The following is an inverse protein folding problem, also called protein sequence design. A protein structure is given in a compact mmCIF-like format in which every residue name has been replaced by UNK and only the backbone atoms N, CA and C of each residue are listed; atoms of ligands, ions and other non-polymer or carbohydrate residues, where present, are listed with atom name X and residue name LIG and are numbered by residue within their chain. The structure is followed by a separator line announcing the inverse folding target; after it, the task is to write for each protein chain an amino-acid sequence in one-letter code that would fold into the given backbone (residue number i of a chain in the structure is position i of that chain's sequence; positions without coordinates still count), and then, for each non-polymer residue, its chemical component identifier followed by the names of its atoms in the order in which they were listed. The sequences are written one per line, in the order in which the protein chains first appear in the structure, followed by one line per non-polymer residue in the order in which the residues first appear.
data_IF_266779003002
#
_entry.id   IF_266779003002
#
_cell.length_a   1.000
_cell.length_b   1.000
_cell.length_c   1.000
_cell.angle_alpha   90.00
_cell.angle_beta   90.00
_cell.angle_gamma   90.00
#
_symmetry.space_group_name_H-M   'P 1'
#
loop_
_entity.id
_entity.type
_entity.pdbx_description
1 polymer ?
#
# COMPACT_ATOMS: atom_id res chain seq x y z
N UNK A 1 10.13 -38.20 -5.53
CA UNK A 1 10.46 -37.80 -4.48
C UNK A 1 8.51 -36.75 -4.13
N UNK A 2 8.62 -36.90 -3.03
CA UNK A 2 6.91 -35.64 -3.02
C UNK A 2 7.16 -34.71 -3.21
N UNK A 3 6.36 -34.39 -3.78
CA UNK A 3 6.21 -33.19 -4.04
C UNK A 3 5.60 -31.72 -3.24
N UNK A 4 6.28 -30.84 -3.21
CA UNK A 4 6.47 -29.42 -2.00
C UNK A 4 4.60 -28.97 -2.13
N UNK A 5 3.75 -28.77 -1.79
CA UNK A 5 1.95 -28.08 -1.65
C UNK A 5 2.85 -27.21 -1.33
N UNK A 6 2.18 -26.09 -1.84
CA UNK A 6 2.25 -24.62 -1.64
C UNK A 6 0.79 -23.96 -2.01
N UNK A 7 -0.17 -23.20 -0.97
CA UNK A 7 -0.90 -22.56 -1.00
C UNK A 7 -0.47 -20.53 -2.03
N UNK A 8 -0.53 -20.31 -2.77
CA UNK A 8 0.12 -19.27 -3.50
C UNK A 8 -1.31 -18.27 -3.94
N UNK A 9 -1.51 -17.10 -3.39
CA UNK A 9 -1.98 -15.81 -3.10
C UNK A 9 -1.81 -14.64 -4.08
N UNK A 10 -2.27 -14.40 -5.49
CA UNK A 10 -2.42 -12.94 -5.73
C UNK A 10 -3.56 -12.26 -6.65
N UNK A 11 -3.36 -11.51 -7.18
CA UNK A 11 -4.07 -10.64 -8.10
C UNK A 11 -4.46 -11.28 -9.15
N UNK A 12 -5.33 -11.18 -9.46
CA UNK A 12 -4.97 -11.70 -11.46
C UNK A 12 -4.17 -10.92 -12.41
N UNK A 13 -3.35 -11.42 -12.32
CA UNK A 13 -2.14 -10.64 -13.55
C UNK A 13 -2.04 -11.76 -14.64
N UNK A 14 -2.51 -11.24 -15.85
CA UNK A 14 -2.19 -11.90 -17.16
C UNK A 14 -0.92 -12.91 -16.91
N UNK A 15 0.16 -12.54 -16.58
CA UNK A 15 2.37 -12.74 -16.21
C UNK A 15 1.66 -14.33 -15.55
N UNK A 16 0.97 -14.10 -14.07
CA UNK A 16 0.42 -15.62 -13.68
C UNK A 16 -0.50 -16.60 -14.49
N UNK A 17 -1.21 -16.10 -15.60
CA UNK A 17 -2.16 -17.29 -16.03
C UNK A 17 -1.49 -18.44 -16.21
N UNK A 18 -1.06 -18.81 -16.75
CA UNK A 18 -0.26 -19.77 -17.52
C UNK A 18 -0.26 -21.08 -16.06
N UNK A 19 0.61 -20.03 -14.89
CA UNK A 19 0.89 -20.96 -13.59
C UNK A 19 -0.40 -21.47 -13.00
N UNK A 20 -1.30 -19.92 -13.18
CA UNK A 20 -2.67 -21.00 -12.24
C UNK A 20 -3.46 -21.85 -13.22
N UNK A 21 -3.06 -21.72 -14.22
CA UNK A 21 -4.16 -22.37 -15.03
C UNK A 21 -3.46 -23.71 -15.21
N UNK A 22 -2.68 -24.06 -14.34
CA UNK A 22 -1.28 -25.51 -14.69
C UNK A 22 -0.85 -25.80 -15.68
N UNK A 23 -1.11 -24.77 -16.76
CA UNK A 23 -0.33 -24.77 -18.33
C UNK A 23 1.50 -24.98 -18.05
N UNK A 24 2.06 -24.20 -17.09
CA UNK A 24 3.21 -24.17 -16.51
C UNK A 24 3.02 -24.72 -15.26
N UNK A 25 4.21 -25.81 -15.01
CA UNK A 25 4.46 -26.23 -13.26
C UNK A 25 5.64 -25.71 -13.30
N UNK A 26 6.07 -25.35 -11.82
CA UNK A 26 6.81 -25.52 -11.22
C UNK A 26 7.65 -26.93 -10.53
N UNK A 27 8.67 -26.89 -11.16
CA UNK A 27 9.32 -28.32 -10.90
C UNK A 27 9.30 -29.11 -9.76
N UNK A 28 8.65 -30.10 -8.85
CA UNK A 28 8.85 -30.24 -7.49
C UNK A 28 7.89 -29.57 -6.73
N UNK A 29 6.87 -28.89 -7.13
CA UNK A 29 6.31 -28.09 -6.41
C UNK A 29 4.84 -28.55 -7.12
N UNK A 30 3.63 -28.70 -5.88
CA UNK A 30 2.16 -29.18 -6.29
C UNK A 30 1.41 -27.53 -5.55
N UNK A 31 0.77 -26.40 -6.35
CA UNK A 31 0.62 -25.61 -6.10
C UNK A 31 -1.06 -25.22 -6.20
N UNK A 32 -2.23 -24.55 -5.07
CA UNK A 32 -3.02 -24.53 -4.81
C UNK A 32 -3.32 -22.50 -5.14
N UNK A 33 -3.61 -22.20 -6.32
CA UNK A 33 -3.45 -20.98 -6.86
C UNK A 33 -4.71 -20.43 -6.31
N UNK A 34 -4.88 -19.17 -5.20
CA UNK A 34 -6.02 -18.06 -4.83
C UNK A 34 -6.10 -16.84 -5.72
N UNK A 35 -6.49 -16.35 -6.97
CA UNK A 35 -7.03 -15.52 -7.24
C UNK A 35 -8.13 -14.59 -6.19
N UNK A 36 -7.45 -13.83 -5.73
CA UNK A 36 -7.71 -12.75 -4.46
C UNK A 36 -7.86 -11.15 -5.07
N UNK A 37 -8.75 -10.35 -4.42
CA UNK A 37 -8.52 -8.84 -4.85
C UNK A 37 -7.43 -8.02 -3.76
N UNK A 38 -6.62 -7.28 -4.85
CA UNK A 38 -5.02 -7.09 -3.57
C UNK A 38 -5.75 -6.60 -2.08
N UNK A 39 -6.48 -5.80 -1.73
CA UNK A 39 -6.93 -5.36 -0.37
C UNK A 39 -6.94 -6.49 0.27
N UNK A 40 -8.14 -7.77 0.10
CA UNK A 40 -8.17 -9.15 0.23
C UNK A 40 -7.13 -10.23 0.65
N UNK A 41 -6.02 -10.38 0.11
CA UNK A 41 -4.39 -11.09 -0.16
C UNK A 41 -3.96 -10.56 0.56
N UNK A 42 -3.56 -9.02 0.98
CA UNK A 42 -2.85 -8.13 1.56
C UNK A 42 -3.32 -8.58 3.08
N UNK A 43 -4.17 -8.36 3.36
CA UNK A 43 -5.20 -8.30 5.25
C UNK A 43 -4.99 -9.52 5.25
N UNK A 44 -5.15 -10.76 4.71
CA UNK A 44 -5.50 -12.32 4.96
C UNK A 44 -3.91 -12.41 5.32
N UNK A 45 -2.91 -12.10 4.40
CA UNK A 45 -1.38 -12.58 4.68
C UNK A 45 -1.03 -11.87 5.73
N UNK A 46 -1.30 -10.36 5.68
CA UNK A 46 -0.42 -9.86 6.84
C UNK A 46 -1.24 -10.14 8.16
N UNK A 47 -2.37 -10.58 8.48
CA UNK A 47 -3.16 -10.58 9.66
C UNK A 47 -2.80 -11.83 10.03
N UNK A 48 -2.60 -13.39 9.34
CA UNK A 48 -2.92 -14.65 9.77
C UNK A 48 -1.92 -15.81 8.96
N UNK A 49 -1.42 -14.84 8.01
CA UNK A 49 -0.57 -15.77 7.37
C UNK A 49 -0.95 -16.94 6.60
N UNK A 50 -2.24 -16.84 6.34
CA UNK A 50 -3.33 -17.51 5.73
C UNK A 50 -2.48 -18.38 4.34
N UNK A 51 -1.41 -17.80 3.69
CA UNK A 51 -0.89 -18.64 2.62
C UNK A 51 0.82 -18.89 2.39
N UNK A 52 1.42 -20.19 1.95
CA UNK A 52 2.29 -19.80 1.91
C UNK A 52 3.38 -19.19 0.80
N UNK A 53 2.72 -18.51 0.04
CA UNK A 53 3.87 -17.52 -0.83
C UNK A 53 1.90 -16.29 -0.87
N UNK A 54 2.76 -15.32 -0.93
CA UNK A 54 1.37 -14.10 -1.18
C UNK A 54 1.90 -12.55 -1.85
N UNK A 55 1.22 -12.57 -2.53
CA UNK A 55 1.35 -10.78 -3.42
C UNK A 55 0.91 -9.81 -2.24
N UNK A 56 2.08 -9.10 -1.77
CA UNK A 56 1.41 -8.10 -0.88
C UNK A 56 2.56 -6.74 -1.38
N UNK A 57 2.01 -5.71 -0.65
CA UNK A 57 2.31 -4.55 -0.95
C UNK A 57 3.86 -4.27 -0.50
N UNK A 58 4.55 -3.54 -1.14
CA UNK A 58 6.33 -3.29 -0.73
C UNK A 58 6.16 -2.55 0.33
N UNK A 59 5.38 -1.43 0.50
CA UNK A 59 5.88 -0.73 2.02
C UNK A 59 5.02 -1.40 3.10
N UNK A 60 4.24 -2.52 2.98
CA UNK A 60 3.99 -3.14 3.92
C UNK A 60 4.91 -4.14 4.35
N UNK A 61 5.31 -4.70 3.24
CA UNK A 61 7.00 -5.71 3.03
C UNK A 61 8.02 -5.03 3.76
N UNK A 62 8.24 -4.14 3.43
CA UNK A 62 9.38 -3.31 3.85
C UNK A 62 9.00 -2.97 5.68
N UNK A 63 8.00 -2.80 5.94
CA UNK A 63 7.68 -2.79 7.21
C UNK A 63 7.60 -3.84 7.68
N UNK A 64 7.46 -4.92 7.73
CA UNK A 64 7.27 -6.28 8.27
C UNK A 64 8.86 -6.72 8.37
N UNK A 65 9.62 -6.66 7.16
CA UNK A 65 11.00 -7.06 6.70
C UNK A 65 12.17 -6.91 8.02
N UNK A 66 11.77 -5.38 8.02
CA UNK A 66 12.85 -4.47 9.22
C UNK A 66 12.48 -4.78 10.31
N UNK A 67 11.60 -5.72 11.06
CA UNK A 67 11.33 -6.14 12.59
C UNK A 67 12.29 -7.53 12.82
N UNK A 68 12.41 -7.18 13.88
CA UNK A 68 13.79 -8.40 14.34
C UNK A 68 12.84 -9.64 14.54
N UNK A 69 12.04 -10.11 14.84
CA UNK A 69 11.20 -11.20 14.67
C UNK A 69 10.56 -11.49 13.15
N UNK A 70 10.96 -10.49 12.24
CA UNK A 70 10.31 -10.88 10.58
C UNK A 70 10.09 -12.49 10.32
N UNK A 71 8.83 -12.73 10.39
CA UNK A 71 8.85 -14.28 9.54
C UNK A 71 8.34 -14.27 8.02
N UNK A 72 8.61 -13.10 7.62
CA UNK A 72 8.67 -13.23 6.17
C UNK A 72 9.35 -13.01 5.41
N UNK A 73 9.73 -13.16 3.91
CA UNK A 73 11.17 -12.98 2.89
C UNK A 73 10.57 -12.78 1.57
N UNK A 74 11.15 -11.90 1.26
CA UNK A 74 10.79 -11.19 -0.24
C UNK A 74 11.54 -11.99 -1.42
N UNK A 75 10.82 -12.57 -2.09
CA UNK A 75 10.94 -13.49 -3.39
C UNK A 75 11.15 -12.08 -4.33
N UNK A 76 12.08 -12.50 -5.57
CA UNK A 76 12.42 -11.68 -6.15
C UNK A 76 11.44 -11.27 -7.87
N UNK A 77 10.17 -11.53 -7.36
CA UNK A 77 8.64 -11.18 -7.96
C UNK A 77 8.09 -9.96 -7.82
N UNK A 78 8.10 -9.67 -8.75
CA UNK A 78 7.48 -7.60 -9.16
C UNK A 78 5.68 -8.09 -9.60
N UNK A 79 4.65 -8.62 -8.83
CA UNK A 79 3.71 -8.45 -9.33
C UNK A 79 2.67 -7.64 -10.12
N UNK A 80 3.51 -6.36 -9.33
CA UNK A 80 2.23 -4.92 -10.40
C UNK A 80 3.45 -3.95 -10.44
N UNK A 81 3.44 -2.91 -11.42
CA UNK A 81 4.12 -2.28 -11.27
C UNK A 81 3.11 -0.65 -12.13
N UNK A 82 2.80 0.13 -11.62
CA UNK A 82 1.83 1.59 -11.61
C UNK A 82 2.62 2.67 -11.71
N UNK A 83 2.46 3.61 -12.74
CA UNK A 83 2.44 5.08 -12.15
C UNK A 83 1.99 5.97 -11.23
N UNK A 84 2.96 6.37 -9.99
CA UNK A 84 2.19 6.89 -8.89
C UNK A 84 1.62 8.30 -9.13
N UNK A 85 2.54 8.94 -10.03
CA UNK A 85 2.15 10.89 -10.08
C UNK A 85 0.79 11.29 -10.29
N UNK A 86 -0.09 10.25 -10.88
CA UNK A 86 -1.17 10.80 -11.34
C UNK A 86 -2.23 10.63 -10.37
N UNK A 87 -1.30 10.11 -8.74
CA UNK A 87 -2.32 9.66 -7.84
C UNK A 87 -2.77 10.89 -6.78
N UNK A 88 -2.11 12.01 -7.32
CA UNK A 88 -2.21 13.37 -6.33
C UNK A 88 -3.85 13.79 -6.80
N UNK A 89 -4.28 14.50 -5.63
CA UNK A 89 -5.56 15.14 -5.89
C UNK A 89 -5.89 16.45 -4.90
N UNK A 90 -6.24 17.12 -5.60
CA UNK A 90 -6.86 18.61 -5.15
C UNK A 90 -7.69 19.11 -5.24
N UNK A 91 -8.49 19.43 -4.20
CA UNK A 91 -9.78 20.32 -4.51
C UNK A 91 -9.79 21.29 -5.44
N UNK A 92 -10.55 21.56 -6.96
CA UNK A 92 -10.64 22.47 -7.95
C UNK A 92 -11.07 23.87 -7.00
N UNK A 93 -11.32 24.36 -6.15
CA UNK A 93 -11.18 25.54 -5.96
C UNK A 93 -9.94 25.82 -4.96
N UNK A 94 -9.27 25.07 -4.73
CA UNK A 94 -8.29 25.07 -3.90
C UNK A 94 -7.38 26.02 -5.09
N UNK A 95 -6.38 26.85 -3.91
CA UNK A 95 -5.38 27.31 -4.76
C UNK A 95 -3.61 26.77 -4.76
N UNK A 96 -3.97 25.44 -4.08
CA UNK A 96 -2.71 24.23 -4.49
C UNK A 96 -2.76 24.10 -6.21
N UNK A 97 -1.37 24.73 -6.45
CA UNK A 97 -0.69 24.55 -8.12
C UNK A 97 0.41 23.80 -8.35
N UNK A 98 1.06 23.70 -7.32
CA UNK A 98 2.54 23.03 -7.11
C UNK A 98 2.37 22.33 -5.94
N UNK A 99 3.14 21.43 -5.88
CA UNK A 99 3.82 20.41 -4.24
C UNK A 99 3.86 21.61 -3.70
N UNK A 100 4.63 22.74 -3.57
CA UNK A 100 5.35 23.60 -2.79
C UNK A 100 4.04 24.19 -2.10
N UNK A 101 2.93 24.28 -2.49
CA UNK A 101 1.60 24.84 -2.08
C UNK A 101 1.09 23.84 -0.99
N UNK A 102 1.56 22.65 -0.77
CA UNK A 102 1.07 21.68 0.11
C UNK A 102 1.84 22.50 1.78
N UNK A 103 2.83 22.80 1.75
CA UNK A 103 3.55 23.19 3.27
C UNK A 103 2.34 23.73 3.75
N UNK A 104 2.51 23.07 5.05
CA UNK A 104 1.44 23.79 6.37
C UNK A 104 -0.38 23.30 5.75
N UNK A 105 -0.39 22.36 4.94
CA UNK A 105 -1.70 21.98 4.27
C UNK A 105 -1.85 20.87 5.11
N UNK A 106 -3.38 20.29 5.13
CA UNK A 106 -3.64 18.79 5.39
C UNK A 106 -3.64 18.17 4.29
N UNK A 107 -3.14 16.88 4.01
CA UNK A 107 -2.61 16.06 3.26
C UNK A 107 -3.14 14.64 3.40
N UNK A 108 -4.33 14.12 2.56
CA UNK A 108 -4.89 12.95 3.57
C UNK A 108 -4.05 11.72 2.24
N UNK A 109 -3.98 10.47 3.01
CA UNK A 109 -3.56 9.29 2.58
C UNK A 109 -4.12 7.89 3.52
N UNK A 110 -4.84 6.85 2.87
CA UNK A 110 -5.18 6.03 3.26
C UNK A 110 -4.87 5.06 4.47
N UNK A 111 -3.44 4.78 4.34
CA UNK A 111 -2.46 4.21 5.25
C UNK A 111 -1.57 4.70 4.87
N UNK A 112 -0.66 5.02 6.28
CA UNK A 112 0.76 5.58 6.10
C UNK A 112 1.67 4.71 5.43
N UNK A 113 1.57 3.73 5.72
CA UNK A 113 2.48 2.63 4.83
C UNK A 113 1.08 1.70 3.47
N UNK A 114 1.04 2.64 3.14
CA UNK A 114 0.29 2.09 1.13
C UNK A 114 1.67 2.59 0.40
N UNK A 115 2.13 1.50 -0.67
CA UNK A 115 2.85 1.99 -1.38
C UNK A 115 3.01 3.14 -2.41
N UNK A 116 1.40 2.86 -2.60
CA UNK A 116 1.71 4.33 -3.71
C UNK A 116 2.02 6.26 -2.27
N UNK A 117 1.48 6.17 -1.55
CA UNK A 117 1.78 7.06 -0.51
C UNK A 117 3.00 7.33 -0.15
N UNK A 118 3.70 6.06 0.30
CA UNK A 118 5.44 5.87 0.32
C UNK A 118 6.07 6.43 -0.87
N UNK A 119 5.93 6.04 -2.28
CA UNK A 119 6.50 6.74 -3.12
C UNK A 119 5.98 8.33 -3.20
N UNK A 120 4.65 8.51 -3.79
CA UNK A 120 4.61 9.89 -3.45
C UNK A 120 5.48 10.98 -2.38
N UNK A 121 5.07 10.40 -0.85
CA UNK A 121 6.06 11.51 -0.17
C UNK A 121 7.52 11.12 -0.03
N UNK A 122 7.99 10.32 -0.88
CA UNK A 122 9.23 9.93 -1.09
C UNK A 122 9.75 10.89 -2.09
N UNK A 123 8.95 11.11 -3.30
CA UNK A 123 9.04 12.33 -4.36
C UNK A 123 8.80 13.75 -3.78
N UNK A 124 7.71 13.97 -3.01
CA UNK A 124 7.69 15.39 -2.21
C UNK A 124 9.08 15.50 -1.85
N UNK A 125 9.36 14.75 -0.77
CA UNK A 125 10.67 15.04 0.29
C UNK A 125 11.82 15.30 -0.71
N UNK A 126 12.01 14.47 -1.75
CA UNK A 126 13.50 13.74 -2.43
C UNK A 126 13.43 14.75 -3.33
N UNK A 127 12.68 15.23 -4.20
CA UNK A 127 12.51 16.31 -5.65
C UNK A 127 11.78 17.34 -5.57
N UNK A 128 10.88 17.46 -4.39
CA UNK A 128 10.17 18.56 -4.44
C UNK A 128 10.42 19.54 -2.93
N UNK A 129 11.61 19.38 -2.08
CA UNK A 129 12.04 19.42 -1.26
C UNK A 129 11.02 20.68 -0.18
N UNK A 130 9.95 19.62 -0.25
CA UNK A 130 8.80 19.25 0.37
C UNK A 130 9.20 18.42 1.60
N UNK A 131 9.36 18.73 3.24
CA UNK A 131 9.60 17.85 4.08
C UNK A 131 7.92 17.21 4.66
N UNK A 132 8.37 15.95 5.22
CA UNK A 132 6.84 15.49 5.82
C UNK A 132 6.45 16.17 7.15
N UNK A 133 7.11 16.84 7.73
CA UNK A 133 7.36 17.69 8.85
C UNK A 133 6.35 18.75 8.29
N UNK A 134 6.51 19.05 7.38
CA UNK A 134 6.09 20.72 6.54
C UNK A 134 4.51 20.44 6.43
N UNK A 135 3.85 18.90 6.16
CA UNK A 135 2.44 18.90 6.21
C UNK A 135 1.87 18.20 6.95
N UNK A 136 0.38 18.65 7.42
CA UNK A 136 -0.43 17.83 8.35
C UNK A 136 -1.13 16.67 7.95
N UNK A 137 -0.92 15.20 8.13
CA UNK A 137 -1.27 13.97 7.24
C UNK A 137 -2.56 13.91 7.99
N UNK A 138 -3.26 13.47 7.54
CA UNK A 138 -4.40 12.96 7.59
C UNK A 138 -4.91 11.40 6.59
N UNK A 139 -5.02 10.18 7.85
CA UNK A 139 -5.64 9.37 7.57
C UNK A 139 -7.13 8.86 7.46
N UNK A 140 -7.32 8.46 6.16
CA UNK A 140 -9.00 8.10 6.18
C UNK A 140 -9.29 7.22 5.32
N UNK A 141 -10.09 6.44 5.19
CA UNK A 141 -10.60 5.38 4.11
C UNK A 141 -10.82 6.26 2.73
N UNK A 142 -9.92 5.73 1.59
CA UNK A 142 -10.08 6.70 0.58
C UNK A 142 -12.07 7.39 -0.03
N UNK A 143 -12.91 6.33 0.14
CA UNK A 143 -14.14 6.27 -0.74
C UNK A 143 -14.95 6.03 0.24
N UNK A 144 -14.48 5.23 1.28
CA UNK A 144 -16.04 5.04 2.52
C UNK A 144 -14.80 4.97 3.97
N UNK A 145 -15.60 5.03 4.79
CA UNK A 145 -14.88 5.85 6.37
C UNK A 145 -14.38 4.59 6.94
N UNK A 146 -13.60 5.05 8.07
CA UNK A 146 -13.63 3.38 8.74
C UNK A 146 -11.82 2.59 8.76
N UNK A 147 -11.29 3.19 7.43
CA UNK A 147 -10.14 2.38 6.84
C UNK A 147 -9.26 2.18 8.30
N UNK A 148 -8.49 1.21 8.86
CA UNK A 148 -6.92 1.50 9.32
C UNK A 148 -5.99 1.10 9.22
N UNK A 149 -4.91 1.16 9.48
CA UNK A 149 -3.43 1.07 8.99
C UNK A 149 -3.70 -0.42 9.65
N UNK A 150 -2.88 -1.37 8.93
CA UNK A 150 -2.48 -2.81 8.75
C UNK A 150 -1.23 -2.87 9.19
N UNK A 151 -0.38 -2.11 9.61
CA UNK A 151 0.93 -2.36 10.11
C UNK A 151 1.42 -1.39 11.36
N UNK A 152 2.15 -2.06 12.19
CA UNK A 152 2.39 -0.83 13.43
C UNK A 152 3.25 -0.16 12.95
N UNK A 153 3.09 1.07 13.07
CA UNK A 153 3.67 2.79 13.18
C UNK A 153 4.83 3.23 13.84
N UNK A 154 6.51 3.14 13.57
CA UNK A 154 6.95 4.01 13.74
C UNK A 154 7.07 5.67 13.23
N UNK A 155 6.58 6.53 13.67
CA UNK A 155 6.33 8.01 12.51
C UNK A 155 7.91 8.50 12.75
N UNK A 156 8.48 9.54 11.61
CA UNK A 156 9.55 10.51 11.23
C UNK A 156 9.61 10.96 12.82
N UNK A 157 10.23 11.34 13.20
CA UNK A 157 10.40 12.72 14.16
C UNK A 157 9.55 14.23 13.55
N UNK A 158 8.42 14.76 14.12
CA UNK A 158 8.35 16.27 13.69
C UNK A 158 6.80 15.74 12.89
N UNK A 159 6.78 14.55 12.41
CA UNK A 159 5.25 14.10 11.19
C UNK A 159 4.07 14.20 12.39
N UNK A 160 3.28 15.12 12.24
CA UNK A 160 1.78 15.35 12.45
C UNK A 160 0.64 14.01 11.65
N UNK A 161 0.18 12.91 11.87
CA UNK A 161 -1.05 11.98 11.78
C UNK A 161 -1.89 12.15 12.36
N UNK A 162 -3.26 12.74 11.94
CA UNK A 162 -3.88 12.76 12.71
C UNK A 162 -4.91 11.64 11.85
N UNK A 163 -5.84 10.69 12.74
CA UNK A 163 -7.09 9.94 12.29
C UNK A 163 -8.46 10.17 11.97
N UNK A 164 -9.18 9.84 10.82
CA UNK A 164 -10.36 10.23 10.70
C UNK A 164 -11.06 8.61 10.19
N UNK A 165 -12.56 8.86 11.20
CA UNK A 165 -12.73 7.35 11.40
C UNK A 165 -14.10 7.53 10.78
N UNK A 166 -14.56 8.85 10.41
CA UNK A 166 -16.28 8.75 10.39
C UNK A 166 -16.41 9.35 9.02
N UNK A 167 -15.26 9.93 8.18
CA UNK A 167 -15.50 10.32 7.16
C UNK A 167 -14.11 9.77 5.74
N UNK A 168 -14.71 9.89 4.76
CA UNK A 168 -13.89 9.12 3.29
C UNK A 168 -12.64 10.41 3.27
N UNK A 169 -11.84 10.09 2.39
CA UNK A 169 -10.79 11.36 1.95
C UNK A 169 -11.12 11.75 1.15
N UNK A 170 -12.24 11.42 0.30
CA UNK A 170 -12.99 12.08 -1.13
C UNK A 170 -14.22 13.30 -0.19
N UNK A 171 -14.66 12.44 0.71
CA UNK A 171 -15.91 13.45 1.48
C UNK A 171 -14.65 14.68 2.03
N UNK A 172 -13.55 14.67 2.31
CA UNK A 172 -12.92 15.66 3.32
C UNK A 172 -11.96 16.50 1.97
N UNK A 173 -11.51 15.93 0.76
CA UNK A 173 -11.26 16.96 -0.38
C UNK A 173 -12.39 17.36 -1.12
N UNK A 174 -13.49 16.85 -0.97
CA UNK A 174 -14.68 17.56 -1.61
C UNK A 174 -14.79 18.70 -0.75
N UNK A 175 -15.29 18.32 0.43
CA UNK A 175 -15.48 19.77 1.30
C UNK A 175 -14.76 20.80 1.78
N UNK A 176 -13.06 20.78 1.45
CA UNK A 176 -12.26 21.16 1.24
C UNK A 176 -11.64 21.11 2.81
N UNK A 177 -11.54 20.46 3.58
CA UNK A 177 -11.13 19.68 4.80
C UNK A 177 -9.89 19.43 4.81
N UNK A 178 -9.02 18.98 3.39
CA UNK A 178 -8.15 18.84 2.95
C UNK A 178 -7.68 19.26 1.76
#
# INVERSE_FOLDING_TARGET
MSELKLSIATTDYDHFRDFRLGEVRAQGIDHNWLNLGHHECFARFTANREFDVAELSFAKFSAQVTRPDSDVIGLPVICSRLFRFSSFYVNKNSKIKTIADLKGKRVGSPEWAHSAAVYMRGWMHNEMGVKLSDVHWVQAGANAAGRKEKVELSLPEGVDLTRINDKSLSELLASGEI
#
